data_IF_176873689403
#
_entry.id   IF_176873689403
#
_cell.length_a   1.000
_cell.length_b   1.000
_cell.length_c   1.000
_cell.angle_alpha   90.00
_cell.angle_beta   90.00
_cell.angle_gamma   90.00
#
_symmetry.space_group_name_H-M   'P 1'
#
loop_
_entity.id
_entity.type
_entity.pdbx_description
1 polymer ?
#
# COMPACT_ATOMS: atom_id res chain seq x y z
N UNK A 1 6.13 -0.73 7.09
CA UNK A 1 6.42 -1.77 6.40
C UNK A 1 7.75 -1.18 5.15
N UNK A 2 7.35 -0.05 4.55
CA UNK A 2 8.53 0.76 3.67
C UNK A 2 9.95 0.95 4.00
N UNK A 3 9.65 1.49 5.25
CA UNK A 3 10.96 1.83 5.83
C UNK A 3 11.38 2.31 7.41
N UNK A 4 10.77 1.37 7.54
CA UNK A 4 10.67 1.37 9.10
C UNK A 4 10.52 2.09 9.83
N UNK A 5 9.65 3.04 10.02
CA UNK A 5 9.23 4.43 10.37
C UNK A 5 10.35 5.73 9.94
N UNK A 6 10.94 5.56 8.79
CA UNK A 6 11.90 6.52 8.28
C UNK A 6 13.13 5.75 8.92
N UNK A 7 13.77 4.69 9.46
CA UNK A 7 14.97 4.49 9.68
C UNK A 7 15.70 4.22 8.76
N UNK A 8 14.90 3.55 7.65
CA UNK A 8 15.79 2.93 6.28
C UNK A 8 15.15 3.60 5.35
N UNK A 9 15.82 4.43 4.50
CA UNK A 9 14.78 5.23 3.20
C UNK A 9 15.45 4.55 2.54
N UNK A 10 16.96 4.31 2.20
CA UNK A 10 17.54 4.21 1.21
C UNK A 10 18.61 5.59 1.40
N UNK A 11 19.79 4.71 0.34
CA UNK A 11 21.11 5.78 0.18
C UNK A 11 21.56 6.11 -1.02
N UNK A 12 20.49 5.60 -1.43
CA UNK A 12 21.23 6.11 -3.49
C UNK A 12 20.80 7.60 -4.13
N UNK A 13 21.44 7.95 -4.40
CA UNK A 13 21.08 9.26 -5.14
C UNK A 13 19.81 8.85 -6.22
N UNK A 14 18.73 9.52 -6.37
CA UNK A 14 17.31 9.29 -6.75
C UNK A 14 17.94 9.25 -8.54
N UNK A 15 18.00 10.03 -8.50
CA UNK A 15 18.64 10.64 -10.59
C UNK A 15 19.42 9.58 -10.63
N UNK A 16 20.63 9.05 -10.04
CA UNK A 16 21.24 8.66 -10.42
C UNK A 16 21.12 6.88 -10.58
N UNK A 17 20.39 6.25 -9.52
CA UNK A 17 19.53 5.30 -9.30
C UNK A 17 18.94 4.95 -10.70
N UNK A 18 17.71 6.07 -10.99
CA UNK A 18 16.77 5.69 -11.75
C UNK A 18 17.56 6.31 -13.63
N UNK A 19 18.00 7.11 -13.80
CA UNK A 19 19.01 6.98 -14.86
C UNK A 19 20.08 5.45 -15.19
N UNK A 20 20.40 5.52 -14.21
CA UNK A 20 20.97 3.98 -14.54
C UNK A 20 20.37 2.95 -14.66
N UNK A 21 19.27 2.91 -14.23
CA UNK A 21 18.08 1.50 -14.85
C UNK A 21 17.49 1.62 -15.93
N UNK A 22 17.10 3.42 -16.47
CA UNK A 22 16.45 3.52 -17.60
C UNK A 22 17.86 2.97 -18.84
N UNK A 23 19.20 3.16 -18.71
CA UNK A 23 20.33 3.28 -19.51
C UNK A 23 20.10 1.19 -19.44
N UNK A 24 20.70 0.73 -18.20
CA UNK A 24 21.08 -0.87 -17.98
C UNK A 24 19.57 -1.99 -18.39
N UNK A 25 17.84 -1.15 -18.07
CA UNK A 25 17.10 -1.98 -18.48
C UNK A 25 16.55 -1.97 -19.40
N UNK A 26 17.16 -1.00 -20.05
CA UNK A 26 16.65 0.16 -21.64
C UNK A 26 14.83 0.36 -21.41
N UNK A 27 14.79 1.11 -20.61
CA UNK A 27 13.18 1.39 -20.00
C UNK A 27 12.44 2.62 -19.79
N UNK A 28 11.75 2.67 -20.44
CA UNK A 28 10.71 3.95 -20.97
C UNK A 28 10.33 4.26 -19.37
N UNK A 29 9.85 3.81 -18.73
CA UNK A 29 9.21 3.42 -17.21
C UNK A 29 10.60 4.42 -16.42
N UNK A 30 11.75 4.00 -15.97
CA UNK A 30 12.96 4.77 -15.27
C UNK A 30 12.92 5.47 -15.56
N UNK A 31 13.40 5.88 -17.20
CA UNK A 31 13.36 7.65 -18.16
C UNK A 31 12.32 7.98 -17.51
N UNK A 32 11.14 7.97 -17.51
CA UNK A 32 9.82 8.88 -16.82
C UNK A 32 10.21 9.43 -15.81
N UNK A 33 10.67 8.40 -14.56
CA UNK A 33 10.86 8.99 -13.21
C UNK A 33 11.85 9.43 -12.68
N UNK A 34 12.76 9.29 -13.88
CA UNK A 34 14.01 10.57 -13.97
C UNK A 34 13.76 11.70 -13.92
N UNK A 35 12.97 11.48 -15.01
CA UNK A 35 12.99 13.17 -15.78
C UNK A 35 11.15 13.83 -14.52
N UNK A 36 10.94 13.08 -13.77
CA UNK A 36 10.03 13.63 -12.86
C UNK A 36 11.06 13.96 -11.46
N UNK A 37 11.85 13.28 -11.20
CA UNK A 37 12.96 13.50 -10.09
C UNK A 37 13.25 14.77 -10.71
N UNK A 38 13.87 15.14 -11.50
CA UNK A 38 14.36 16.43 -12.10
C UNK A 38 13.43 17.34 -12.04
N UNK A 39 11.84 17.11 -12.34
CA UNK A 39 10.77 18.05 -12.40
C UNK A 39 10.78 18.37 -10.99
N UNK A 40 10.62 17.38 -9.84
CA UNK A 40 10.81 17.75 -8.50
C UNK A 40 11.65 18.96 -8.06
N UNK A 41 12.72 18.96 -8.44
CA UNK A 41 14.16 19.44 -8.04
C UNK A 41 13.71 21.40 -9.00
N UNK A 42 12.93 21.24 -10.38
CA UNK A 42 12.92 22.47 -10.49
C UNK A 42 11.80 23.14 -10.13
N UNK A 43 11.04 22.33 -9.60
CA UNK A 43 9.68 23.49 -9.01
C UNK A 43 10.25 23.05 -7.48
N UNK A 44 11.25 23.34 -7.21
CA UNK A 44 11.92 23.79 -6.08
C UNK A 44 11.26 22.69 -4.89
N UNK A 45 10.59 22.15 -5.04
CA UNK A 45 9.95 21.07 -4.27
C UNK A 45 11.14 19.72 -3.21
N UNK A 46 12.11 19.84 -3.77
CA UNK A 46 13.33 19.50 -3.16
C UNK A 46 14.50 19.72 -3.56
N UNK A 47 15.76 19.88 -3.13
CA UNK A 47 16.57 19.84 -3.38
C UNK A 47 17.55 18.91 -3.48
N UNK A 48 18.55 18.49 -4.80
CA UNK A 48 19.28 17.58 -5.41
C UNK A 48 19.67 16.88 -4.15
N UNK A 49 20.37 16.83 -3.60
CA UNK A 49 21.28 15.82 -2.38
C UNK A 49 19.90 16.02 -1.52
N UNK A 50 18.98 16.08 -1.37
CA UNK A 50 17.64 15.24 -0.81
C UNK A 50 16.71 14.05 -1.49
N UNK A 51 17.01 14.24 -2.87
CA UNK A 51 16.27 13.35 -3.37
C UNK A 51 16.88 11.91 -3.30
N UNK A 52 16.97 11.73 -2.08
CA UNK A 52 17.44 10.32 -1.86
C UNK A 52 16.33 8.70 -1.53
N UNK A 53 16.67 7.82 -2.13
CA UNK A 53 15.88 6.60 -2.22
C UNK A 53 16.54 5.14 -1.93
N UNK A 54 15.92 4.40 -2.09
CA UNK A 54 15.80 2.96 -2.58
C UNK A 54 17.08 2.90 -4.06
N UNK A 55 17.81 1.62 -4.56
CA UNK A 55 18.25 1.62 -5.73
C UNK A 55 17.28 1.42 -7.02
N UNK A 56 15.91 1.28 -6.50
CA UNK A 56 14.93 1.38 -7.81
C UNK A 56 14.39 2.62 -7.97
N UNK A 57 14.49 3.91 -7.23
CA UNK A 57 14.05 4.93 -7.32
C UNK A 57 13.03 5.63 -6.08
N UNK A 58 12.94 4.47 -5.34
CA UNK A 58 11.84 5.27 -4.06
C UNK A 58 12.16 5.85 -3.24
N UNK A 59 11.19 6.91 -2.96
CA UNK A 59 11.88 8.21 -2.29
C UNK A 59 11.38 7.40 -1.17
N UNK A 60 12.12 8.59 -0.01
CA UNK A 60 12.02 9.21 1.18
C UNK A 60 11.07 7.84 2.49
N UNK A 61 10.49 8.70 3.20
CA UNK A 61 9.84 7.52 4.20
C UNK A 61 9.32 6.86 3.96
N UNK A 62 7.77 6.81 2.97
CA UNK A 62 7.00 6.36 2.01
C UNK A 62 7.79 5.47 0.84
N UNK A 63 8.67 5.59 0.61
CA UNK A 63 9.27 5.17 -1.07
C UNK A 63 8.21 5.46 -2.16
N UNK A 64 8.00 6.30 -2.11
CA UNK A 64 7.25 7.13 -3.59
C UNK A 64 8.31 6.89 -4.47
N UNK A 65 7.93 6.40 -5.81
CA UNK A 65 8.24 6.62 -7.01
C UNK A 65 8.21 8.69 -7.03
N UNK A 66 9.44 9.11 -8.41
CA UNK A 66 8.87 10.65 -8.36
C UNK A 66 7.93 10.86 -9.07
N UNK A 67 6.84 10.27 -9.58
CA UNK A 67 5.52 10.43 -10.74
C UNK A 67 4.78 10.11 -9.34
N UNK A 68 4.52 9.28 -8.53
CA UNK A 68 3.82 9.49 -7.15
C UNK A 68 4.14 10.36 -6.60
N UNK A 69 5.05 11.08 -6.32
CA UNK A 69 5.50 12.13 -5.21
C UNK A 69 4.63 13.60 -5.87
N UNK A 70 4.91 13.74 -7.17
CA UNK A 70 4.60 14.53 -7.99
C UNK A 70 2.94 14.95 -7.56
N UNK A 71 2.19 13.76 -8.38
CA UNK A 71 0.58 13.47 -8.03
C UNK A 71 0.17 13.34 -6.75
N UNK A 72 0.84 13.22 -5.21
CA UNK A 72 0.30 12.85 -4.38
C UNK A 72 0.88 13.17 -3.25
N UNK A 73 2.45 14.16 -2.85
CA UNK A 73 3.15 14.69 -1.80
C UNK A 73 2.07 15.75 -1.47
N UNK A 74 1.92 15.77 -0.06
CA UNK A 74 0.84 17.38 0.64
C UNK A 74 1.94 17.56 1.81
N UNK A 75 2.14 19.23 1.32
CA UNK A 75 2.86 19.61 2.68
C UNK A 75 1.73 19.88 4.03
N UNK A 76 1.96 19.73 4.75
CA UNK A 76 1.10 19.37 5.85
C UNK A 76 1.43 19.97 7.09
N UNK A 77 2.86 20.08 7.61
CA UNK A 77 3.89 21.24 8.18
C UNK A 77 3.63 22.57 8.21
N UNK A 78 2.90 22.73 7.50
CA UNK A 78 2.96 24.68 6.81
C UNK A 78 4.36 24.89 6.44
N UNK A 79 4.84 24.63 6.12
CA UNK A 79 6.48 25.38 5.34
C UNK A 79 6.12 25.37 4.21
N UNK A 80 5.08 25.14 3.37
CA UNK A 80 4.82 25.46 2.50
C UNK A 80 5.39 24.04 0.98
N UNK A 81 5.93 23.07 1.40
CA UNK A 81 6.72 22.14 0.44
C UNK A 81 6.53 20.40 1.34
N UNK A 82 5.70 19.90 0.58
CA UNK A 82 6.26 18.01 1.00
C UNK A 82 7.29 17.85 0.96
N UNK A 83 7.47 17.75 2.56
CA UNK A 83 8.81 16.70 3.03
C UNK A 83 8.88 15.35 3.40
N UNK A 84 8.93 14.39 2.80
CA UNK A 84 8.73 13.07 3.00
C UNK A 84 10.02 12.46 3.47
N UNK A 85 10.85 13.06 3.46
CA UNK A 85 12.24 12.76 4.34
C UNK A 85 12.11 12.42 6.03
N UNK A 86 12.16 14.08 6.42
CA UNK A 86 12.43 14.14 6.97
C UNK A 86 10.69 14.94 8.08
N UNK A 87 9.82 15.29 7.34
CA UNK A 87 8.75 15.58 8.09
C UNK A 87 7.76 14.36 8.30
N UNK A 88 7.92 13.80 9.37
CA UNK A 88 6.88 12.85 9.91
C UNK A 88 5.16 13.05 9.16
N UNK A 89 4.75 14.63 9.84
CA UNK A 89 3.56 14.98 9.02
C UNK A 89 3.32 14.86 7.70
N UNK A 90 4.31 15.19 6.97
CA UNK A 90 4.07 15.12 5.27
C UNK A 90 3.61 13.87 5.20
N UNK A 91 4.71 12.98 5.46
CA UNK A 91 5.10 11.64 5.35
C UNK A 91 3.48 11.19 5.49
N UNK A 92 3.01 10.79 6.55
CA UNK A 92 1.76 10.58 6.86
C UNK A 92 0.24 11.23 5.96
N UNK A 93 0.34 12.49 5.50
CA UNK A 93 -0.41 12.99 5.43
C UNK A 93 -0.71 12.66 3.70
N UNK A 94 1.06 12.86 3.05
CA UNK A 94 0.61 12.21 1.62
C UNK A 94 0.49 10.24 1.63
N UNK A 95 1.09 9.94 2.42
CA UNK A 95 0.70 8.26 2.43
C UNK A 95 -0.67 8.13 2.52
N UNK A 96 -1.73 9.31 3.47
CA UNK A 96 -3.05 9.06 3.15
C UNK A 96 -4.08 9.33 2.23
N UNK A 97 -3.34 10.31 1.42
CA UNK A 97 -3.62 11.08 0.43
C UNK A 97 -4.01 10.26 -0.90
N UNK A 98 -2.25 9.10 -0.80
CA UNK A 98 -2.56 7.99 -1.63
C UNK A 98 -3.26 7.26 -1.56
N UNK A 99 -3.43 6.71 -0.52
CA UNK A 99 -4.81 5.66 -0.15
C UNK A 99 -6.11 6.31 -0.18
N UNK A 100 -6.54 7.67 -0.30
CA UNK A 100 -7.64 7.95 -0.81
C UNK A 100 -7.90 7.95 -2.18
N UNK A 101 -6.85 7.96 -2.91
CA UNK A 101 -6.69 7.89 -4.16
C UNK A 101 -6.45 6.76 -4.91
N UNK A 102 -6.19 5.97 -4.21
CA UNK A 102 -6.50 4.08 -4.36
C UNK A 102 -7.88 4.09 -3.88
N UNK A 103 -8.81 4.43 -2.91
CA UNK A 103 -9.75 4.08 -3.22
C UNK A 103 -10.16 3.76 -1.55
N UNK A 104 -9.05 4.09 -0.95
CA UNK A 104 -9.72 3.95 0.53
C UNK A 104 -11.18 4.51 1.01
N UNK A 105 -11.51 3.80 1.89
CA UNK A 105 -12.90 3.81 2.07
C UNK A 105 -12.78 3.99 4.31
N UNK A 106 -13.14 4.64 4.54
CA UNK A 106 -13.16 4.86 6.26
C UNK A 106 -14.34 4.08 6.81
N UNK A 107 -13.76 3.39 7.70
CA UNK A 107 -14.88 2.21 8.49
C UNK A 107 -14.97 0.68 8.00
N UNK A 108 -14.21 0.50 6.48
CA UNK A 108 -14.48 -1.00 6.59
C UNK A 108 -12.29 -1.18 6.73
N UNK A 109 -12.23 -2.56 6.85
CA UNK A 109 -11.41 -2.94 6.69
C UNK A 109 -10.57 -3.40 5.83
N UNK A 110 -9.14 -3.53 5.91
CA UNK A 110 -8.71 -4.35 4.37
C UNK A 110 -8.98 -5.80 4.63
N UNK A 111 -8.32 -6.18 5.62
CA UNK A 111 -8.67 -7.75 5.36
C UNK A 111 -8.51 -8.63 7.00
N UNK A 112 -9.57 -9.73 7.09
CA UNK A 112 -10.02 -9.90 8.43
C UNK A 112 -9.48 -11.58 8.57
N UNK A 113 -8.95 -12.00 9.41
CA UNK A 113 -8.53 -13.63 9.91
C UNK A 113 -9.97 -14.54 9.68
N UNK A 114 -10.31 -15.64 9.14
CA UNK A 114 -11.35 -15.99 9.37
C UNK A 114 -11.40 -17.69 9.24
N UNK A 115 -12.26 -18.47 9.85
CA UNK A 115 -11.79 -19.77 9.70
C UNK A 115 -13.13 -20.30 8.40
N UNK A 116 -12.39 -21.40 7.83
CA UNK A 116 -13.47 -21.96 6.69
C UNK A 116 -13.66 -23.15 6.88
N UNK A 117 -14.80 -23.79 7.04
CA UNK A 117 -15.96 -24.95 7.74
C UNK A 117 -16.09 -25.56 6.45
N UNK A 118 -16.21 -26.85 5.89
CA UNK A 118 -16.21 -27.51 4.83
C UNK A 118 -15.44 -27.14 3.66
N UNK A 119 -15.99 -27.94 2.04
CA UNK A 119 -15.29 -27.55 0.91
C UNK A 119 -15.56 -26.18 0.42
N UNK A 120 -14.99 -25.53 1.10
CA UNK A 120 -15.47 -24.25 -0.27
C UNK A 120 -14.44 -24.75 -1.33
N UNK A 121 -15.06 -24.27 -2.80
CA UNK A 121 -14.22 -24.31 -4.11
C UNK A 121 -13.19 -23.45 -3.95
N UNK A 122 -11.72 -23.69 -3.77
CA UNK A 122 -10.50 -22.72 -3.60
C UNK A 122 -10.76 -22.19 -5.27
N UNK A 123 -11.23 -22.61 -6.20
CA UNK A 123 -11.50 -21.77 -7.74
C UNK A 123 -12.52 -20.98 -7.58
N UNK A 124 -13.46 -20.94 -6.82
CA UNK A 124 -14.23 -19.31 -6.35
C UNK A 124 -13.65 -18.43 -5.36
N UNK A 125 -12.55 -18.51 -5.45
CA UNK A 125 -11.86 -17.85 -4.10
C UNK A 125 -11.02 -17.07 -4.87
N UNK A 126 -10.62 -15.54 -4.23
CA UNK A 126 -9.49 -15.00 -4.71
C UNK A 126 -10.16 -13.17 -4.77
N UNK A 127 -8.89 -12.69 -4.96
CA UNK A 127 -9.52 -10.92 -5.54
C UNK A 127 -10.44 -10.75 -6.40
N UNK A 128 -10.57 -12.12 -7.72
CA UNK A 128 -11.34 -11.81 -8.57
C UNK A 128 -12.86 -12.34 -7.99
N UNK A 129 -13.05 -12.79 -6.89
CA UNK A 129 -14.31 -13.26 -6.63
C UNK A 129 -14.66 -12.62 -5.70
N UNK A 130 -15.38 -11.45 -5.70
CA UNK A 130 -16.01 -10.81 -4.67
C UNK A 130 -17.46 -10.86 -4.62
N UNK A 131 -18.06 -11.22 -3.21
CA UNK A 131 -19.38 -11.66 -3.07
C UNK A 131 -20.00 -10.85 -1.28
N UNK A 132 -21.14 -10.58 -1.13
CA UNK A 132 -21.23 -10.38 -0.36
C UNK A 132 -21.37 -11.12 0.99
N UNK A 133 -20.47 -10.98 2.34
CA UNK A 133 -20.08 -11.19 3.55
C UNK A 133 -21.52 -12.18 4.06
N UNK A 134 -22.80 -12.19 3.99
CA UNK A 134 -23.73 -13.26 3.71
C UNK A 134 -23.89 -14.43 2.65
N UNK A 135 -23.30 -13.96 1.69
CA UNK A 135 -22.74 -15.37 0.86
C UNK A 135 -21.65 -16.36 1.16
N UNK A 136 -21.01 -15.62 1.59
CA UNK A 136 -19.00 -16.26 2.84
C UNK A 136 -19.70 -17.12 3.74
N UNK A 137 -20.60 -16.97 4.67
CA UNK A 137 -21.16 -16.69 6.11
C UNK A 137 -21.83 -18.30 5.57
N UNK A 138 -22.81 -18.19 4.99
CA UNK A 138 -23.62 -19.44 4.24
C UNK A 138 -22.91 -20.63 3.64
N UNK A 139 -21.66 -20.26 3.13
CA UNK A 139 -20.72 -21.30 2.70
C UNK A 139 -19.88 -21.78 3.66
N UNK A 140 -19.87 -21.63 4.84
CA UNK A 140 -18.69 -21.76 6.18
C UNK A 140 -17.99 -21.42 6.28
N UNK A 141 -17.59 -19.51 5.65
CA UNK A 141 -16.72 -18.83 6.76
C UNK A 141 -17.19 -18.57 7.75
N UNK A 142 -16.72 -18.51 8.86
CA UNK A 142 -16.82 -18.26 10.21
C UNK A 142 -15.33 -17.01 10.38
N UNK A 143 -16.37 -15.83 10.92
CA UNK A 143 -15.18 -14.93 11.36
C UNK A 143 -15.05 -15.27 12.81
N UNK A 144 -13.57 -14.27 13.25
CA UNK A 144 -13.49 -14.41 14.73
C UNK A 144 -13.51 -13.84 15.39
N UNK A 145 -13.21 -13.82 16.84
CA UNK A 145 -14.32 -12.94 17.71
C UNK A 145 -13.74 -11.23 17.82
N UNK A 146 -14.09 -10.39 17.78
CA UNK A 146 -13.54 -9.03 17.46
C UNK A 146 -13.36 -8.67 16.50
N UNK A 147 -13.67 -9.15 15.08
CA UNK A 147 -13.95 -9.04 13.52
C UNK A 147 -15.03 -7.58 14.23
N UNK A 148 -14.81 -6.93 12.87
CA UNK A 148 -15.62 -5.54 12.63
C UNK A 148 -17.40 -5.52 12.53
N UNK A 149 -18.19 -5.13 13.17
CA UNK A 149 -19.63 -5.10 12.83
C UNK A 149 -19.76 -4.54 11.69
N UNK A 150 -19.76 -5.42 10.27
CA UNK A 150 -20.32 -5.21 8.97
C UNK A 150 -21.23 -5.71 8.77
N UNK A 151 -22.42 -5.20 7.65
CA UNK A 151 -23.48 -5.36 7.22
C UNK A 151 -23.35 -6.94 6.14
N UNK A 152 -24.59 -7.39 6.34
CA UNK A 152 -24.16 -8.96 5.35
C UNK A 152 -24.11 -8.84 3.93
N UNK A 153 -24.67 -7.69 3.70
CA UNK A 153 -24.44 -7.11 1.73
C UNK A 153 -23.22 -6.46 1.52
N UNK A 154 -22.05 -5.98 2.52
CA UNK A 154 -20.61 -5.71 2.55
C UNK A 154 -19.53 -6.63 1.53
N UNK A 155 -19.62 -6.35 0.44
CA UNK A 155 -18.68 -6.91 -0.22
C UNK A 155 -17.24 -7.49 0.18
N UNK A 156 -16.88 -8.68 0.24
CA UNK A 156 -16.16 -8.74 0.87
C UNK A 156 -15.50 -10.48 -0.52
N UNK A 157 -13.88 -10.34 -0.35
CA UNK A 157 -13.63 -11.62 -1.11
C UNK A 157 -13.09 -12.66 0.07
N UNK A 158 -12.56 -14.38 -0.39
CA UNK A 158 -11.95 -15.32 0.57
C UNK A 158 -11.07 -15.40 -0.31
N UNK A 159 -10.14 -15.43 0.81
CA UNK A 159 -8.30 -14.83 0.03
C UNK A 159 -7.97 -16.17 0.75
N UNK A 160 -7.07 -17.00 -0.25
CA UNK A 160 -6.31 -18.58 0.87
C UNK A 160 -4.72 -18.14 0.13
N UNK A 161 -4.36 -17.47 1.30
CA UNK A 161 -2.63 -17.33 0.75
C UNK A 161 -1.77 -18.54 0.36
N UNK A 162 -1.64 -19.65 1.29
CA UNK A 162 -1.49 -20.71 0.92
C UNK A 162 -2.31 -22.23 0.50
N UNK A 163 -3.03 -21.96 0.01
CA UNK A 163 -4.42 -22.43 -0.56
C UNK A 163 -4.91 -23.35 0.25
N UNK A 164 -5.72 -24.14 0.13
CA UNK A 164 -6.59 -24.94 0.65
C UNK A 164 -5.95 -25.59 1.92
N UNK A 165 -6.63 -25.32 3.36
CA UNK A 165 -6.15 -26.02 4.64
C UNK A 165 -4.78 -24.69 5.19
N UNK A 166 -4.74 -24.00 4.53
CA UNK A 166 -4.35 -22.80 4.98
C UNK A 166 -5.01 -21.75 5.75
N UNK A 167 -4.33 -20.62 5.99
CA UNK A 167 -5.26 -19.67 6.58
C UNK A 167 -5.82 -19.29 5.84
N UNK A 168 -7.04 -18.20 6.22
CA UNK A 168 -8.11 -17.72 5.73
C UNK A 168 -8.06 -16.30 5.82
N UNK A 169 -8.77 -15.57 5.05
CA UNK A 169 -8.75 -13.51 4.90
C UNK A 169 -9.97 -13.24 4.21
N UNK A 170 -11.01 -13.06 5.10
CA UNK A 170 -11.66 -12.02 3.89
C UNK A 170 -10.91 -10.72 3.61
N UNK A 171 -11.19 -10.25 2.68
CA UNK A 171 -10.57 -9.37 2.14
C UNK A 171 -11.57 -8.06 1.55
N UNK A 172 -11.48 -7.16 1.88
CA UNK A 172 -12.88 -6.16 1.52
C UNK A 172 -12.21 -5.18 0.43
N UNK A 173 -11.94 -4.07 0.18
CA UNK A 173 -11.87 -2.88 -0.77
C UNK A 173 -10.51 -2.32 -0.59
N UNK A 174 -10.44 -2.17 0.48
CA UNK A 174 -9.50 -1.58 1.14
C UNK A 174 -8.00 -2.19 0.87
N UNK A 175 -8.26 -3.42 0.80
CA UNK A 175 -7.57 -4.33 0.59
C UNK A 175 -6.79 -3.96 -0.33
N UNK A 176 -7.78 -4.23 -1.73
CA UNK A 176 -7.00 -3.24 -3.33
C UNK A 176 -6.38 -1.91 -2.83
N UNK A 177 -6.97 -0.77 -1.95
CA UNK A 177 -6.29 0.26 -1.93
C UNK A 177 -4.49 0.01 -1.42
N UNK A 178 -4.51 -0.82 -0.32
CA UNK A 178 -3.16 -1.25 0.31
C UNK A 178 -2.10 -1.88 -0.60
N UNK A 179 -2.55 -2.92 -1.88
CA UNK A 179 -2.27 -3.43 -3.01
C UNK A 179 -1.54 -2.77 -4.03
N UNK A 180 -2.28 -1.28 -4.52
CA UNK A 180 -2.00 -0.65 -5.03
C UNK A 180 -0.65 -0.02 -4.86
N UNK A 181 -0.34 0.03 -3.31
CA UNK A 181 1.21 0.65 -3.09
C UNK A 181 2.08 0.04 -3.17
N UNK A 182 1.83 -1.82 -3.21
CA UNK A 182 2.22 -3.02 -3.45
C UNK A 182 1.99 -4.00 -3.80
N UNK A 183 1.81 -4.68 -4.77
CA UNK A 183 0.96 -5.58 -5.92
C UNK A 183 1.36 -7.08 -4.92
N UNK A 184 1.43 -7.03 -3.63
CA UNK A 184 2.01 -8.31 -2.96
C UNK A 184 0.34 -8.66 -1.99
N UNK A 185 0.20 -9.75 -2.16
CA UNK A 185 -1.36 -10.13 -0.91
C UNK A 185 -0.49 -10.13 0.12
N UNK A 186 0.77 -10.80 0.67
CA UNK A 186 1.35 -11.30 1.72
C UNK A 186 1.43 -9.39 2.10
N UNK A 187 2.40 -8.54 1.30
CA UNK A 187 2.09 -7.59 2.05
C UNK A 187 1.32 -7.15 2.50
N UNK A 188 0.01 -7.02 1.76
CA UNK A 188 -1.62 -6.28 2.27
C UNK A 188 -2.20 -6.81 3.01
N UNK A 189 -1.67 -7.87 3.67
CA UNK A 189 -2.36 -8.85 4.51
C UNK A 189 -1.21 -8.84 5.58
N UNK A 190 -0.21 -8.03 5.82
CA UNK A 190 0.72 -7.97 6.68
C UNK A 190 0.51 -6.33 7.09
N UNK A 191 0.71 -5.97 6.29
CA UNK A 191 -0.19 -4.08 6.96
C UNK A 191 -1.75 -3.73 7.19
N UNK A 192 -1.98 -4.68 6.82
CA UNK A 192 -3.83 -4.70 7.62
C UNK A 192 -3.50 -5.33 9.10
N UNK A 193 -3.19 -6.63 8.81
CA UNK A 193 -2.51 -6.85 10.58
C UNK A 193 -1.90 -6.15 10.76
N UNK A 194 -0.56 -5.55 10.89
CA UNK A 194 -0.02 -4.43 11.70
C UNK A 194 -1.04 -3.24 12.04
N UNK A 195 -1.75 -2.62 11.60
CA UNK A 195 -2.97 -1.61 11.61
C UNK A 195 -3.25 -1.88 12.42
N UNK A 196 -4.02 -2.89 12.52
CA UNK A 196 -5.49 -3.64 13.37
C UNK A 196 -4.18 -3.55 14.78
N UNK A 197 -3.11 -4.06 15.25
CA UNK A 197 -2.24 -4.78 15.91
C UNK A 197 -1.62 -3.21 17.17
N UNK A 198 -1.83 -1.79 16.29
CA UNK A 198 -1.07 -0.45 16.69
C UNK A 198 -2.44 -0.03 17.10
N UNK A 199 -3.58 0.03 16.50
CA UNK A 199 -4.78 0.64 17.17
C UNK A 199 -5.21 -0.43 18.29
N UNK A 200 -5.39 -1.71 18.26
CA UNK A 200 -5.16 -2.53 19.48
C UNK A 200 -4.00 -2.42 21.12
N UNK A 201 -3.55 -1.51 20.97
CA UNK A 201 -1.99 -1.30 21.50
C UNK A 201 -2.47 -0.19 22.75
#
# INVERSE_FOLDING_TARGET
METNYGKTQGDFGVIDALTTLAWHRNSHYFAGEAIDAMRIIAKGQAPADRLIGSYAGAMGQPQFMPSVYLSTAIAFSGDGRPDIWDSSADTLASMANYLVKAGWKPGLPSSEPVLVRGGIDVSATGRAHMHTLGYWLERGVQRLPGAHDLPRDTVAGLLLPDGAGGQAFLIFENFHAIRHYNPSDFYALAVGALGRMVLSA
#
